data_IF_884729437673
#
_entry.id   IF_884729437673
#
_cell.length_a   1.000
_cell.length_b   1.000
_cell.length_c   1.000
_cell.angle_alpha   90.00
_cell.angle_beta   90.00
_cell.angle_gamma   90.00
#
_symmetry.space_group_name_H-M   'P 1'
#
loop_
_entity.id
_entity.type
_entity.pdbx_description
1 polymer ?
#
# COMPACT_ATOMS: atom_id res chain seq x y z
N UNK A 1 26.08 -0.81 17.79
CA UNK A 1 27.08 -0.47 16.43
C UNK A 1 28.07 -1.04 15.75
N UNK A 2 29.20 -1.13 16.41
CA UNK A 2 29.92 -1.85 15.54
C UNK A 2 30.21 -2.92 14.59
N UNK A 3 29.08 -3.87 15.06
CA UNK A 3 28.85 -5.02 14.11
C UNK A 3 28.09 -4.91 12.85
N UNK A 4 27.20 -4.08 12.89
CA UNK A 4 26.52 -3.51 11.75
C UNK A 4 27.57 -2.93 10.67
N UNK A 5 28.91 -1.94 11.49
CA UNK A 5 29.45 -1.29 10.51
C UNK A 5 30.01 -2.08 9.44
N UNK A 6 30.27 -2.85 9.18
CA UNK A 6 30.45 -3.44 7.61
C UNK A 6 29.56 -3.78 6.59
N UNK A 7 27.95 -3.55 6.76
CA UNK A 7 26.97 -3.39 6.28
C UNK A 7 26.61 -1.95 6.60
N UNK A 8 26.65 -1.00 6.82
CA UNK A 8 26.97 0.42 6.73
C UNK A 8 27.66 0.91 5.66
N UNK A 9 29.30 0.73 5.90
CA UNK A 9 30.21 0.71 5.03
C UNK A 9 29.74 0.32 3.69
N UNK A 10 29.49 -1.09 3.47
CA UNK A 10 28.70 -1.51 1.88
C UNK A 10 27.45 -0.83 1.11
N UNK A 11 26.85 -0.26 2.22
CA UNK A 11 26.03 0.55 1.95
C UNK A 11 26.14 2.27 1.08
N UNK A 12 27.39 2.67 1.59
CA UNK A 12 27.69 3.97 1.91
C UNK A 12 28.90 3.83 0.58
N UNK A 13 29.59 2.81 -0.05
CA UNK A 13 30.37 1.86 -0.98
C UNK A 13 29.18 2.38 -2.18
N UNK A 14 28.18 1.61 -1.99
CA UNK A 14 26.99 1.43 -3.24
C UNK A 14 26.34 2.72 -3.76
N UNK A 15 26.88 3.88 -2.81
CA UNK A 15 25.81 5.32 -3.18
C UNK A 15 27.21 5.91 -4.09
N UNK A 16 28.18 5.63 -3.59
CA UNK A 16 29.63 6.36 -4.25
C UNK A 16 29.53 5.67 -5.71
N UNK A 17 30.06 4.33 -5.84
CA UNK A 17 29.97 3.77 -7.26
C UNK A 17 28.88 3.41 -8.19
N UNK A 18 28.21 3.51 -7.77
CA UNK A 18 26.57 2.84 -8.18
C UNK A 18 26.34 1.06 -8.18
N UNK A 19 27.82 0.45 -8.28
CA UNK A 19 27.76 -0.84 -8.39
C UNK A 19 26.93 -1.65 -8.00
N UNK A 20 26.33 -2.94 -8.12
CA UNK A 20 25.45 -3.66 -7.11
C UNK A 20 26.49 -4.83 -6.71
N UNK A 21 27.21 -4.43 -5.67
CA UNK A 21 27.87 -5.38 -4.98
C UNK A 21 26.97 -6.32 -3.80
N UNK A 22 27.57 -7.21 -3.68
CA UNK A 22 27.22 -8.19 -2.13
C UNK A 22 27.40 -7.14 -0.90
N UNK A 23 26.19 -6.37 -0.44
CA UNK A 23 26.20 -6.30 1.19
C UNK A 23 26.51 -7.34 2.27
N UNK A 24 27.92 -6.62 2.71
CA UNK A 24 28.53 -7.26 3.30
C UNK A 24 27.72 -7.63 4.75
N UNK A 25 27.69 -8.48 5.65
CA UNK A 25 27.05 -8.73 7.34
C UNK A 25 25.47 -8.69 7.05
N UNK A 26 24.82 -8.27 6.01
CA UNK A 26 23.57 -8.58 6.03
C UNK A 26 22.56 -9.82 6.55
N UNK A 27 23.10 -10.87 6.61
CA UNK A 27 22.39 -11.55 7.58
C UNK A 27 22.42 -11.47 8.90
N UNK A 28 23.48 -10.41 9.29
CA UNK A 28 23.31 -9.96 11.01
C UNK A 28 21.64 -9.15 10.89
N UNK A 29 21.06 -9.21 10.20
CA UNK A 29 19.34 -8.42 10.67
C UNK A 29 18.54 -9.25 11.09
N UNK A 30 18.88 -11.01 10.51
CA UNK A 30 18.66 -11.76 11.21
C UNK A 30 18.36 -12.24 12.68
N UNK A 31 19.41 -11.75 13.40
CA UNK A 31 19.70 -11.18 14.62
C UNK A 31 18.98 -10.43 15.06
N UNK A 32 18.46 -9.27 14.52
CA UNK A 32 17.97 -8.08 15.27
C UNK A 32 16.78 -8.29 16.25
N UNK A 33 17.13 -7.33 17.61
CA UNK A 33 15.84 -7.99 18.91
C UNK A 33 15.16 -6.50 18.01
N UNK A 34 13.83 -6.79 18.86
CA UNK A 34 13.24 -5.52 18.64
C UNK A 34 13.74 -4.36 19.66
N UNK A 35 14.13 -4.50 20.52
CA UNK A 35 14.98 -3.04 21.56
C UNK A 35 16.11 -2.68 20.51
N UNK A 36 16.75 -3.33 19.62
CA UNK A 36 18.29 -2.50 18.90
C UNK A 36 17.60 -2.23 17.55
N UNK A 37 16.31 -2.21 17.26
CA UNK A 37 15.38 -1.47 16.20
C UNK A 37 16.09 -0.11 15.79
N UNK A 38 15.74 0.41 16.56
CA UNK A 38 15.73 2.29 16.90
C UNK A 38 17.23 2.38 16.85
N UNK A 39 18.03 1.74 17.80
CA UNK A 39 19.86 2.14 17.71
C UNK A 39 20.18 1.62 15.93
N UNK A 40 19.61 0.48 15.48
CA UNK A 40 20.17 0.22 13.74
C UNK A 40 19.41 0.70 12.86
N UNK A 41 18.09 1.47 12.92
CA UNK A 41 17.59 2.47 12.14
C UNK A 41 18.70 3.81 11.81
N UNK A 42 18.66 3.86 13.28
CA UNK A 42 19.24 5.70 13.30
C UNK A 42 21.01 5.49 13.10
N UNK A 43 21.34 4.21 12.92
CA UNK A 43 22.69 3.88 12.29
C UNK A 43 22.92 3.61 11.03
N UNK A 44 21.74 2.97 10.24
CA UNK A 44 21.61 3.37 8.91
C UNK A 44 21.21 4.06 8.10
N UNK A 45 20.11 5.05 8.74
CA UNK A 45 19.75 5.76 8.13
C UNK A 45 20.53 6.78 6.74
N UNK A 46 21.82 7.33 7.18
CA UNK A 46 22.79 7.98 6.23
C UNK A 46 23.63 6.57 5.79
N UNK A 47 23.22 5.57 5.73
CA UNK A 47 23.63 5.05 4.58
C UNK A 47 22.86 4.49 3.50
N UNK A 48 21.66 4.64 3.31
CA UNK A 48 20.84 4.96 2.69
C UNK A 48 20.05 6.29 2.35
N UNK A 49 20.29 6.90 1.32
CA UNK A 49 20.37 8.69 0.97
C UNK A 49 19.43 8.38 -0.27
N UNK A 50 19.79 7.39 -1.46
CA UNK A 50 19.23 7.41 -2.66
C UNK A 50 18.73 6.38 -3.18
N UNK A 51 17.81 6.15 -4.47
CA UNK A 51 17.29 5.29 -4.55
C UNK A 51 17.72 3.70 -5.30
N UNK A 52 18.64 3.81 -5.28
CA UNK A 52 19.99 2.49 -5.31
C UNK A 52 20.55 1.87 -4.34
N UNK A 53 20.86 2.33 -3.55
CA UNK A 53 21.07 1.85 -2.44
C UNK A 53 19.79 1.49 -1.58
N UNK A 54 18.44 2.19 -1.34
CA UNK A 54 17.55 1.92 -0.63
C UNK A 54 17.19 0.41 -1.37
N UNK A 55 16.81 0.17 -2.95
CA UNK A 55 16.55 -0.64 -3.93
C UNK A 55 17.32 -2.21 -3.32
N UNK A 56 18.87 -1.71 -2.87
CA UNK A 56 19.51 -3.07 -2.86
C UNK A 56 19.39 -3.42 -1.50
N UNK A 57 19.08 -2.33 -0.45
CA UNK A 57 18.45 -2.92 0.82
C UNK A 57 17.53 -3.36 1.12
N UNK A 58 16.19 -2.95 0.15
CA UNK A 58 15.24 -3.82 0.24
C UNK A 58 15.54 -5.34 -0.40
N UNK A 59 16.08 -5.52 -1.51
CA UNK A 59 16.73 -6.49 -1.80
C UNK A 59 17.58 -7.48 -1.00
N UNK A 60 18.13 -6.85 -0.68
CA UNK A 60 19.20 -8.01 0.00
C UNK A 60 18.19 -8.60 1.74
N UNK A 61 17.18 -7.17 1.82
CA UNK A 61 16.14 -7.93 3.28
C UNK A 61 15.70 -9.68 2.55
N UNK A 62 14.83 -8.76 1.42
CA UNK A 62 14.22 -10.31 0.72
C UNK A 62 15.11 -11.46 0.51
N UNK A 63 16.08 -11.40 0.53
CA UNK A 63 16.91 -12.61 0.49
C UNK A 63 17.73 -13.12 1.47
N UNK A 64 17.04 -12.59 2.74
CA UNK A 64 17.60 -13.33 3.49
C UNK A 64 17.72 -14.69 4.30
N UNK A 65 18.14 -15.77 4.59
CA UNK A 65 18.19 -16.97 4.32
C UNK A 65 17.01 -16.80 5.63
N UNK A 66 16.82 -16.56 6.97
CA UNK A 66 16.41 -16.33 7.80
C UNK A 66 15.11 -14.24 7.53
N UNK A 67 14.68 -14.89 7.36
CA UNK A 67 12.83 -13.58 7.15
C UNK A 67 13.25 -13.02 8.72
N UNK A 68 13.18 -11.97 8.40
CA UNK A 68 12.59 -10.95 9.47
C UNK A 68 11.25 -10.93 10.25
N UNK A 69 10.81 -10.74 11.46
CA UNK A 69 9.73 -11.18 11.69
C UNK A 69 9.19 -9.68 11.51
N UNK A 70 7.83 -9.63 11.20
CA UNK A 70 6.88 -8.74 10.91
C UNK A 70 7.70 -7.42 11.32
N UNK A 71 7.07 -7.63 12.93
CA UNK A 71 7.44 -6.79 13.92
C UNK A 71 8.75 -5.88 13.37
N UNK A 72 9.95 -6.19 13.11
CA UNK A 72 10.89 -5.72 13.24
C UNK A 72 10.82 -5.37 11.35
N UNK A 73 10.38 -5.86 10.39
CA UNK A 73 10.11 -5.12 9.00
C UNK A 73 9.69 -3.96 9.24
N UNK A 74 8.11 -4.11 9.66
CA UNK A 74 7.61 -2.78 9.75
C UNK A 74 8.04 -1.67 10.53
N UNK A 75 9.18 -1.72 11.39
CA UNK A 75 9.72 -0.79 12.40
C UNK A 75 10.67 -0.40 11.86
N UNK A 76 11.40 -1.10 10.71
CA UNK A 76 12.30 -0.63 9.89
C UNK A 76 11.55 0.06 8.64
N UNK A 77 10.68 -0.54 7.88
CA UNK A 77 9.48 0.67 7.01
C UNK A 77 9.67 2.17 7.70
N UNK A 78 8.63 1.82 9.03
CA UNK A 78 8.60 3.58 9.30
C UNK A 78 9.52 4.08 9.18
N UNK A 79 10.54 3.59 10.10
CA UNK A 79 11.85 4.75 10.53
C UNK A 79 13.02 4.64 8.99
N UNK A 80 13.06 4.05 8.57
CA UNK A 80 13.86 4.37 7.32
C UNK A 80 13.19 4.25 5.58
N UNK A 81 12.24 3.21 5.39
CA UNK A 81 12.03 2.81 3.88
C UNK A 81 10.85 3.98 3.75
N UNK A 82 10.47 3.90 4.35
CA UNK A 82 8.91 4.93 3.80
C UNK A 82 9.36 6.50 3.89
N UNK A 83 10.06 7.11 4.93
CA UNK A 83 10.44 8.30 5.00
C UNK A 83 11.32 8.45 4.09
N UNK A 84 12.60 7.64 3.67
CA UNK A 84 13.17 7.99 2.18
C UNK A 84 12.58 7.70 0.82
N UNK A 85 11.63 7.06 0.63
CA UNK A 85 10.88 6.88 -0.70
C UNK A 85 9.87 8.20 -0.75
N UNK A 86 9.67 8.65 0.37
CA UNK A 86 8.97 9.71 0.40
C UNK A 86 9.78 11.49 0.30
N UNK A 87 11.41 11.20 0.42
CA UNK A 87 12.22 12.34 0.03
C UNK A 87 13.02 12.26 -1.12
N UNK A 88 12.55 11.22 -1.65
CA UNK A 88 12.67 10.88 -3.07
C UNK A 88 11.65 11.49 -3.74
N UNK A 89 12.37 12.68 -4.88
CA UNK A 89 11.78 13.56 -5.79
C UNK A 89 12.36 12.95 -7.70
N UNK A 90 12.16 11.91 -7.45
CA UNK A 90 12.96 11.00 -9.15
C UNK A 90 11.61 11.10 -9.69
N UNK A 91 11.85 10.89 -11.43
CA UNK A 91 11.16 11.12 -12.39
C UNK A 91 11.05 9.62 -12.28
N UNK A 92 11.47 9.04 -11.84
CA UNK A 92 11.82 7.29 -12.73
C UNK A 92 12.11 6.69 -11.78
N UNK A 93 11.54 5.86 -10.81
CA UNK A 93 11.44 4.70 -9.42
C UNK A 93 11.63 3.59 -9.78
N UNK A 94 12.88 3.47 -11.19
CA UNK A 94 12.48 2.37 -11.87
C UNK A 94 13.17 0.64 -11.15
N UNK A 95 14.41 1.46 -10.08
CA UNK A 95 14.71 0.18 -9.95
C UNK A 95 13.95 -0.17 -8.16
N UNK A 96 13.94 0.92 -7.70
CA UNK A 96 13.24 0.69 -6.35
C UNK A 96 11.39 0.43 -6.69
N UNK A 97 10.62 0.19 -8.03
CA UNK A 97 9.91 -0.30 -8.23
C UNK A 97 10.15 -2.08 -8.34
N UNK A 98 11.21 -2.56 -8.98
CA UNK A 98 11.10 -3.65 -8.78
C UNK A 98 11.84 -4.41 -7.80
N UNK A 99 12.19 -3.66 -7.03
CA UNK A 99 13.00 -4.38 -5.45
C UNK A 99 11.59 -4.19 -4.63
N UNK A 100 10.01 -3.08 -4.82
CA UNK A 100 9.40 -3.37 -3.94
C UNK A 100 8.33 -4.13 -4.01
N UNK A 101 8.47 -4.80 -5.72
CA UNK A 101 7.60 -5.57 -6.22
C UNK A 101 8.32 -7.05 -5.48
N UNK A 102 9.54 -7.38 -5.58
CA UNK A 102 10.35 -8.71 -4.94
C UNK A 102 10.11 -8.66 -3.60
N UNK A 103 10.01 -7.46 -3.18
CA UNK A 103 10.09 -7.32 -1.31
C UNK A 103 8.23 -8.03 -1.11
N UNK A 104 7.58 -7.39 -1.86
CA UNK A 104 6.26 -7.62 -1.89
C UNK A 104 6.07 -9.56 -1.37
N UNK A 105 6.16 -9.74 -3.16
CA UNK A 105 6.35 -11.38 -2.27
C UNK A 105 6.57 -12.39 -1.67
N UNK A 106 7.65 -11.76 -1.13
CA UNK A 106 8.19 -12.49 0.17
C UNK A 106 7.63 -11.94 1.33
N UNK A 107 6.70 -10.43 1.68
CA UNK A 107 6.23 -9.58 2.84
C UNK A 107 5.87 -8.79 2.41
N UNK A 108 4.34 -9.29 1.52
CA UNK A 108 3.17 -8.74 1.88
C UNK A 108 2.33 -7.76 2.65
N UNK A 109 2.56 -8.36 3.85
CA UNK A 109 1.69 -7.37 5.25
C UNK A 109 3.05 -6.05 5.48
N UNK A 110 4.21 -6.15 5.24
CA UNK A 110 5.11 -5.18 5.20
C UNK A 110 5.15 -4.16 4.44
N UNK A 111 4.84 -4.17 3.07
CA UNK A 111 4.65 -3.47 2.28
C UNK A 111 3.16 -2.71 2.70
N UNK A 112 2.81 -3.51 2.43
CA UNK A 112 1.02 -3.19 2.43
C UNK A 112 0.68 -1.86 3.40
N UNK A 113 1.28 -1.81 5.17
CA UNK A 113 1.10 -1.24 6.32
C UNK A 113 2.49 -0.59 6.52
N UNK A 114 3.79 -0.92 6.22
CA UNK A 114 4.62 -0.24 5.92
C UNK A 114 4.75 0.88 4.92
N UNK A 115 4.13 0.58 4.11
CA UNK A 115 4.63 1.28 2.23
C UNK A 115 2.99 2.14 2.21
N UNK A 116 2.28 1.24 1.79
CA UNK A 116 1.32 1.46 1.25
C UNK A 116 -0.07 1.87 1.84
N UNK A 117 -0.57 1.80 2.70
CA UNK A 117 -1.35 2.30 3.67
C UNK A 117 -0.88 4.06 4.00
N UNK A 118 0.44 4.07 4.34
CA UNK A 118 0.82 4.96 5.26
C UNK A 118 0.76 6.11 3.59
N UNK A 119 1.55 5.60 2.71
CA UNK A 119 1.31 6.32 1.32
C UNK A 119 -0.01 6.95 0.36
N UNK A 120 -1.15 6.11 1.40
CA UNK A 120 -2.21 6.54 0.84
C UNK A 120 -3.21 7.44 1.85
N UNK A 121 -2.27 7.72 3.06
CA UNK A 121 -2.53 9.20 3.37
C UNK A 121 -2.37 10.05 3.14
N UNK A 122 -0.94 10.26 2.55
CA UNK A 122 -0.78 11.33 1.61
C UNK A 122 -1.55 12.38 1.14
N UNK A 123 -1.62 13.34 0.99
CA UNK A 123 -2.62 14.56 0.43
C UNK A 123 -2.03 14.39 -0.72
N UNK A 124 -0.79 14.64 -0.67
CA UNK A 124 -0.16 15.00 -2.17
C UNK A 124 0.97 13.71 -2.60
N UNK A 125 0.77 12.39 -3.08
CA UNK A 125 1.46 11.31 -3.47
C UNK A 125 2.13 12.10 -4.65
N UNK A 126 3.93 11.88 -4.70
CA UNK A 126 4.03 11.70 -6.84
C UNK A 126 3.53 10.65 -7.20
N UNK A 127 3.23 11.20 -8.68
CA UNK A 127 3.02 10.01 -9.47
C UNK A 127 3.32 8.80 -9.98
N UNK A 128 4.91 8.92 -9.54
CA UNK A 128 5.40 7.48 -10.05
C UNK A 128 5.58 6.55 -9.11
N UNK A 129 5.33 7.04 -7.21
CA UNK A 129 4.95 6.45 -6.35
C UNK A 129 3.57 5.24 -6.60
N UNK A 130 2.60 6.59 -6.96
CA UNK A 130 1.16 5.76 -7.00
C UNK A 130 1.33 4.87 -8.12
N UNK A 131 2.24 4.79 -9.23
CA UNK A 131 1.92 3.50 -9.93
C UNK A 131 2.65 2.75 -9.43
N UNK A 132 4.01 2.95 -8.80
CA UNK A 132 4.24 1.80 -7.90
C UNK A 132 3.95 1.14 -7.10
N UNK A 133 2.22 1.69 -6.12
CA UNK A 133 1.39 1.74 -5.67
C UNK A 133 -0.15 0.65 -6.23
N UNK A 134 0.06 1.04 -7.45
CA UNK A 134 -1.42 0.27 -8.32
C UNK A 134 -0.30 -0.54 -8.93
N UNK A 135 0.52 -1.02 -9.16
CA UNK A 135 1.66 -2.13 -9.66
C UNK A 135 1.03 -3.33 -8.64
N UNK A 136 1.31 -2.77 -6.95
CA UNK A 136 1.22 -3.80 -6.14
C UNK A 136 0.07 -4.03 -6.00
N UNK A 137 -1.05 -3.48 -6.35
CA UNK A 137 -2.50 -3.57 -6.21
C UNK A 137 -2.80 -4.31 -6.79
N UNK A 138 -2.31 -4.63 -8.07
CA UNK A 138 -2.66 -5.42 -9.24
C UNK A 138 -2.27 -6.29 -9.44
N UNK A 139 -0.75 -6.94 -8.63
CA UNK A 139 0.10 -8.14 -8.85
C UNK A 139 -1.08 -9.27 -8.58
N UNK A 140 -0.81 -10.62 -7.88
CA UNK A 140 -1.48 -11.46 -7.52
C UNK A 140 -1.46 -11.79 -5.91
N UNK A 141 -2.36 -10.92 -5.62
CA UNK A 141 -3.11 -11.03 -4.40
C UNK A 141 -3.72 -12.00 -3.84
N UNK A 142 -3.73 -12.42 -3.48
CA UNK A 142 -4.88 -13.75 -2.89
C UNK A 142 -5.66 -12.70 -2.10
N UNK A 143 -6.96 -13.54 -1.84
CA UNK A 143 -8.40 -12.77 -0.95
C UNK A 143 -8.12 -12.49 0.22
N UNK A 144 -7.08 -13.48 0.52
CA UNK A 144 -7.05 -12.81 2.45
C UNK A 144 -6.39 -11.54 2.35
N UNK A 145 -5.19 -11.39 1.36
CA UNK A 145 -4.76 -9.93 1.64
C UNK A 145 -5.31 -8.93 0.70
N UNK A 146 -6.55 -9.23 -0.02
CA UNK A 146 -7.57 -8.50 -0.91
C UNK A 146 -8.42 -8.03 0.09
N UNK A 147 -9.00 -8.72 1.17
CA UNK A 147 -9.87 -8.42 1.72
C UNK A 147 -9.17 -7.65 3.09
N UNK A 148 -8.19 -7.83 3.34
CA UNK A 148 -6.94 -7.85 4.68
C UNK A 148 -6.72 -5.74 3.89
N UNK A 149 -6.28 -5.50 2.52
CA UNK A 149 -6.43 -4.26 2.22
C UNK A 149 -7.62 -3.44 1.99
N UNK A 150 -8.67 -3.88 1.70
CA UNK A 150 -10.00 -3.23 1.56
C UNK A 150 -10.24 -3.12 3.23
N UNK A 151 -10.40 -3.60 4.26
CA UNK A 151 -10.15 -3.43 5.59
C UNK A 151 -9.32 -2.40 5.94
N UNK A 152 -8.22 -2.55 6.06
CA UNK A 152 -7.52 -1.46 6.47
C UNK A 152 -7.62 0.11 5.75
N UNK A 153 -8.38 0.24 4.11
CA UNK A 153 -8.43 1.16 3.58
C UNK A 153 -9.88 1.71 4.81
N UNK A 154 -10.76 1.22 4.24
CA UNK A 154 -12.02 1.53 5.13
C UNK A 154 -12.02 1.94 6.45
N UNK A 155 -11.07 1.96 7.27
CA UNK A 155 -10.74 1.88 8.58
C UNK A 155 -10.74 2.81 8.92
N UNK A 156 -9.81 3.97 7.94
CA UNK A 156 -9.70 5.13 7.69
C UNK A 156 -10.48 6.22 7.59
N UNK A 157 -10.33 7.05 8.43
CA UNK A 157 -11.89 8.18 8.54
C UNK A 157 -12.00 8.94 7.37
N UNK A 158 -11.09 9.82 7.02
CA UNK A 158 -10.86 10.41 5.24
C UNK A 158 -9.63 10.21 4.66
N UNK A 159 -10.11 9.58 3.70
CA UNK A 159 -8.78 8.76 2.69
C UNK A 159 -8.54 10.20 1.23
N UNK A 160 -7.44 10.36 1.06
CA UNK A 160 -6.86 11.37 -0.12
C UNK A 160 -7.60 10.45 -1.46
N UNK A 161 -7.68 11.24 -2.49
CA UNK A 161 -8.41 11.20 -3.67
C UNK A 161 -8.09 10.07 -4.47
N UNK A 162 -6.66 9.36 -3.99
CA UNK A 162 -6.07 8.99 -4.96
C UNK A 162 -6.11 7.60 -4.25
N UNK A 163 -6.86 7.11 -3.00
CA UNK A 163 -6.99 6.06 -2.40
C UNK A 163 -8.14 5.92 -3.01
N UNK A 164 -8.95 5.97 -3.59
CA UNK A 164 -10.28 5.35 -4.48
C UNK A 164 -9.77 4.69 -5.50
N UNK A 165 -9.41 5.29 -6.10
CA UNK A 165 -8.31 4.32 -7.39
C UNK A 165 -7.85 3.17 -7.08
N UNK A 166 -7.05 2.97 -5.66
CA UNK A 166 -6.52 1.67 -5.51
C UNK A 166 -7.93 0.71 -4.51
N UNK A 167 -8.79 1.54 -3.80
CA UNK A 167 -9.89 0.71 -3.75
C UNK A 167 -10.67 -0.16 -4.69
N UNK A 168 -11.06 1.05 -5.58
CA UNK A 168 -11.31 0.19 -6.90
C UNK A 168 -10.83 -0.84 -7.36
N UNK A 169 -9.29 -0.68 -7.41
CA UNK A 169 -8.41 -1.62 -7.98
C UNK A 169 -8.41 -2.69 -7.15
N UNK A 170 -8.35 -3.05 -5.96
CA UNK A 170 -9.11 -3.95 -5.05
C UNK A 170 -10.63 -4.57 -5.33
N UNK A 171 -11.39 -4.02 -5.47
CA UNK A 171 -12.75 -4.53 -5.56
C UNK A 171 -12.84 -5.34 -6.87
N UNK A 172 -12.00 -4.51 -7.93
CA UNK A 172 -11.80 -4.91 -9.82
C UNK A 172 -11.13 -6.48 -9.11
N UNK A 173 -10.98 -7.05 -8.37
CA UNK A 173 -9.87 -8.01 -8.37
C UNK A 173 -11.61 -9.56 -7.85
N UNK A 174 -12.27 -8.86 -7.96
CA UNK A 174 -13.85 -9.83 -7.95
C UNK A 174 -13.25 -10.70 -6.34
N UNK A 175 -13.17 -10.67 -5.72
CA UNK A 175 -12.86 -11.79 -4.45
C UNK A 175 -14.17 -12.12 -3.82
N UNK A 176 -14.72 -13.80 -3.65
CA UNK A 176 -16.00 -14.13 -3.41
C UNK A 176 -16.90 -13.16 -2.21
N UNK A 177 -17.58 -13.07 -2.53
CA UNK A 177 -18.27 -12.30 -1.73
C UNK A 177 -18.47 -12.52 0.09
N UNK A 178 -18.18 -11.55 0.99
CA UNK A 178 -17.84 -11.50 2.56
C UNK A 178 -18.96 -10.74 2.99
N UNK A 179 -19.90 -10.39 3.48
CA UNK A 179 -20.68 -9.94 4.28
C UNK A 179 -20.40 -8.83 5.76
N UNK A 180 -19.54 -9.71 6.21
CA UNK A 180 -18.94 -8.94 7.18
C UNK A 180 -17.96 -7.65 6.40
N UNK A 181 -17.08 -7.91 5.44
CA UNK A 181 -16.20 -7.28 4.56
C UNK A 181 -17.55 -6.12 3.96
N UNK A 182 -18.35 -6.58 3.34
CA UNK A 182 -18.90 -5.63 2.44
C UNK A 182 -20.14 -4.88 3.36
N UNK A 183 -20.71 -5.41 4.66
CA UNK A 183 -20.88 -4.16 5.42
C UNK A 183 -20.22 -3.26 5.90
N UNK A 184 -18.84 -3.54 6.25
CA UNK A 184 -17.90 -1.80 6.94
C UNK A 184 -17.92 -1.33 5.79
N UNK A 185 -17.73 -2.02 4.62
CA UNK A 185 -17.31 -1.30 3.04
C UNK A 185 -18.74 0.06 2.76
N UNK A 186 -19.82 -0.95 3.20
CA UNK A 186 -21.53 0.15 3.14
C UNK A 186 -21.39 1.31 3.66
N UNK A 187 -20.98 0.78 5.03
CA UNK A 187 -21.08 2.17 6.24
C UNK A 187 -19.58 3.18 6.08
N UNK A 188 -18.47 2.13 5.01
CA UNK A 188 -17.33 3.53 5.57
C UNK A 188 -18.05 4.11 4.09
N UNK A 189 -18.69 3.70 3.10
CA UNK A 189 -18.69 4.58 1.84
C UNK A 189 -19.68 5.84 1.74
N UNK A 190 -20.65 5.05 2.58
CA UNK A 190 -21.84 6.38 3.48
C UNK A 190 -21.24 7.35 4.23
N UNK A 191 -20.49 7.13 5.01
CA UNK A 191 -19.98 8.31 5.72
C UNK A 191 -18.81 9.02 5.17
N UNK A 192 -18.35 8.43 4.25
CA UNK A 192 -17.61 9.39 3.20
C UNK A 192 -18.08 10.58 2.15
N UNK A 193 -19.56 9.60 2.23
CA UNK A 193 -20.53 10.51 0.61
C UNK A 193 -20.63 12.09 0.57
N UNK A 194 -21.14 12.65 1.84
CA UNK A 194 -21.26 14.11 2.24
C UNK A 194 -19.71 14.53 1.67
N UNK A 195 -18.77 14.09 1.73
CA UNK A 195 -17.13 14.46 1.17
C UNK A 195 -17.08 14.55 -0.41
N UNK A 196 -17.54 13.17 -0.68
CA UNK A 196 -16.92 13.05 -1.87
C UNK A 196 -17.91 13.14 -2.81
N UNK A 197 -19.12 13.27 -2.96
CA UNK A 197 -20.44 13.34 -3.79
C UNK A 197 -20.03 14.04 -5.09
N UNK A 198 -19.38 15.34 -5.25
CA UNK A 198 -18.71 15.30 -6.39
C UNK A 198 -17.30 15.06 -7.39
N UNK A 199 -16.83 13.73 -6.32
CA UNK A 199 -15.29 12.89 -6.75
C UNK A 199 -16.11 12.05 -7.35
N UNK A 200 -15.07 11.83 -8.83
CA UNK A 200 -15.57 11.42 -9.89
C UNK A 200 -14.75 9.68 -9.36
N UNK A 201 -13.31 9.13 -8.75
CA UNK A 201 -12.96 8.22 -8.33
C UNK A 201 -13.72 7.63 -6.91
N UNK A 202 -14.54 8.15 -5.97
CA UNK A 202 -15.06 7.87 -5.29
C UNK A 202 -16.36 7.29 -5.73
N UNK A 203 -17.20 7.56 -7.00
CA UNK A 203 -18.30 7.22 -7.64
C UNK A 203 -17.99 5.86 -8.93
N UNK A 204 -16.72 5.89 -9.12
CA UNK A 204 -15.92 4.43 -9.34
C UNK A 204 -16.12 3.56 -8.73
N UNK A 205 -15.97 3.80 -7.57
CA UNK A 205 -15.67 2.75 -6.91
C UNK A 205 -16.94 2.34 -6.51
N UNK A 206 -18.44 3.06 -6.11
CA UNK A 206 -19.30 2.34 -6.41
C UNK A 206 -20.39 2.20 -6.92
N UNK A 207 -19.63 2.22 -8.20
CA UNK A 207 -20.18 1.47 -9.67
C UNK A 207 -19.18 0.05 -9.50
N UNK A 208 -18.37 -0.10 -9.32
CA UNK A 208 -17.58 -1.41 -8.95
C UNK A 208 -18.24 -2.38 -8.27
N UNK A 209 -18.37 -1.76 -6.81
CA UNK A 209 -18.78 -2.66 -5.99
C UNK A 209 -20.31 -2.84 -6.42
N UNK A 210 -21.53 -2.16 -6.99
CA UNK A 210 -22.54 -2.63 -7.17
C UNK A 210 -22.64 -3.44 -8.33
N UNK A 211 -22.04 -3.17 -9.42
CA UNK A 211 -21.17 -3.69 -10.43
C UNK A 211 -20.93 -5.26 -10.59
N UNK A 212 -20.28 -5.81 -9.22
CA UNK A 212 -19.35 -7.09 -8.99
C UNK A 212 -20.34 -7.82 -8.12
N UNK A 213 -21.16 -7.04 -7.09
CA UNK A 213 -21.58 -7.55 -5.97
C UNK A 213 -22.98 -7.58 -5.78
N UNK A 214 -23.86 -6.66 -6.69
CA UNK A 214 -25.04 -6.24 -6.45
C UNK A 214 -25.96 -7.00 -6.07
N UNK A 215 -25.86 -8.27 -6.68
CA UNK A 215 -27.25 -9.46 -6.62
C UNK A 215 -26.63 -10.29 -5.16
N UNK A 216 -25.68 -10.07 -4.74
CA UNK A 216 -25.12 -10.72 -3.21
C UNK A 216 -25.68 -9.68 -2.17
N UNK A 217 -25.85 -8.38 -2.11
CA UNK A 217 -25.89 -7.41 -1.04
C UNK A 217 -27.34 -7.27 -0.62
N UNK A 218 -27.24 -7.40 0.79
CA UNK A 218 -28.81 -7.34 1.39
C UNK A 218 -29.43 -6.48 1.15
N UNK A 219 -30.61 -5.95 1.50
CA UNK A 219 -31.70 -5.21 1.23
C UNK A 219 -31.16 -3.69 1.78
N UNK A 220 -30.49 -4.05 3.13
CA UNK A 220 -30.12 -2.39 3.91
C UNK A 220 -28.42 -1.99 3.30
N UNK A 221 -27.78 -2.97 2.65
CA UNK A 221 -26.57 -2.13 1.90
C UNK A 221 -27.44 -1.67 0.72
N UNK A 222 -27.94 -2.04 -0.05
CA UNK A 222 -28.72 -2.10 -1.19
C UNK A 222 -29.50 -0.61 -1.10
N UNK A 223 -30.42 -0.19 0.25
CA UNK A 223 -30.38 0.56 0.58
C UNK A 223 -30.02 1.82 0.61
N UNK A 224 -28.66 1.75 1.43
CA UNK A 224 -27.19 2.67 1.87
C UNK A 224 -26.70 2.79 0.81
N UNK A 225 -26.52 1.90 -0.20
CA UNK A 225 -25.83 2.42 -1.58
C UNK A 225 -26.94 3.27 -2.43
N UNK A 226 -27.94 3.22 -2.48
CA UNK A 226 -29.12 4.23 -3.29
C UNK A 226 -29.04 5.30 -2.92
N UNK A 227 -29.12 5.13 -1.07
CA UNK A 227 -28.87 6.93 -0.68
C UNK A 227 -27.65 7.53 -0.82
N UNK A 228 -26.52 6.73 -1.16
CA UNK A 228 -25.22 7.25 -1.52
C UNK A 228 -25.50 8.00 -3.13
N UNK A 229 -26.25 6.95 -3.85
CA UNK A 229 -26.45 7.26 -5.02
C UNK A 229 -27.03 8.49 -5.50
N UNK A 230 -28.45 8.77 -4.41
CA UNK A 230 -28.71 9.81 -4.78
C UNK A 230 -28.04 11.42 -4.51
N UNK A 231 -27.44 11.12 -3.61
CA UNK A 231 -26.75 12.34 -2.64
C UNK A 231 -25.37 12.69 -3.98
N UNK A 232 -24.96 11.49 -5.19
CA UNK A 232 -24.09 11.84 -6.34
C UNK A 232 -24.31 12.49 -6.68
N UNK A 233 -23.50 13.48 -7.24
CA UNK A 233 -23.59 15.06 -8.00
C UNK A 233 -22.34 14.83 -9.78
N UNK A 234 -21.66 13.62 -9.76
CA UNK A 234 -20.92 13.21 -10.45
C UNK A 234 -21.89 12.97 -11.95
N UNK A 235 -21.12 12.86 -13.08
CA UNK A 235 -22.12 12.66 -14.65
C UNK A 235 -22.03 11.09 -14.42
N UNK A 236 -21.75 10.59 -13.16
CA UNK A 236 -21.56 9.28 -13.45
C UNK A 236 -22.84 8.21 -12.32
N UNK A 237 -23.75 9.30 -11.84
CA UNK A 237 -24.31 9.50 -11.40
C UNK A 237 -25.48 8.64 -11.77
N UNK A 238 -26.16 8.55 -13.10
CA UNK A 238 -27.28 7.51 -14.27
C UNK A 238 -26.60 6.38 -14.23
N UNK A 239 -25.29 6.41 -14.07
CA UNK A 239 -24.83 4.60 -14.42
C UNK A 239 -25.03 4.20 -13.58
N UNK A 240 -24.59 4.77 -12.31
CA UNK A 240 -25.12 3.75 -10.76
C UNK A 240 -26.19 3.71 -10.59
N UNK A 241 -27.41 4.73 -10.98
CA UNK A 241 -28.75 4.40 -11.31
C UNK A 241 -29.41 3.32 -11.90
N UNK A 242 -28.57 2.83 -13.00
CA UNK A 242 -29.01 1.89 -14.07
C UNK A 242 -28.82 0.76 -13.30
N UNK A 243 -27.66 0.51 -13.01
CA UNK A 243 -27.43 -0.87 -12.38
C UNK A 243 -28.20 -1.02 -11.00
N UNK A 244 -28.63 -0.39 -9.84
CA UNK A 244 -29.56 -0.49 -9.55
C UNK A 244 -30.74 -0.74 -9.62
N UNK A 245 -31.08 -0.56 -10.38
CA UNK A 245 -32.72 -1.00 -11.35
C UNK A 245 -32.28 -1.98 -11.49
N UNK A 246 -31.12 -2.75 -11.95
CA UNK A 246 -31.14 -4.27 -12.58
C UNK A 246 -30.74 -4.84 -11.87
N UNK A 247 -30.41 -4.75 -10.79
CA UNK A 247 -30.77 -5.82 -8.80
C UNK A 247 -31.48 -5.96 -8.56
#
# INVERSE_FOLDING_TARGET
>A
EEKFLPLKTSLLSIQDTNSVEEIASIDLLSSLTLSQVPHFCKFIEDAVLNETSLAIFLNSISNLEKPLSITITLAIFNKIIYPKILSFKCSNYRNLSSSIMKFFMVHPKAILEGLLIPCLKEHSLETSLQEILLKVVKSNLSDEHVTYFIQKIVNEDLVPENTFLVLQTLIEKKIPYNSSLHNILAHRMESWAPTYSSNMKFTKVLTSILSIYGSELSEQQLKMYSDIVKVNQTIMKRAAQNILKKI
#
